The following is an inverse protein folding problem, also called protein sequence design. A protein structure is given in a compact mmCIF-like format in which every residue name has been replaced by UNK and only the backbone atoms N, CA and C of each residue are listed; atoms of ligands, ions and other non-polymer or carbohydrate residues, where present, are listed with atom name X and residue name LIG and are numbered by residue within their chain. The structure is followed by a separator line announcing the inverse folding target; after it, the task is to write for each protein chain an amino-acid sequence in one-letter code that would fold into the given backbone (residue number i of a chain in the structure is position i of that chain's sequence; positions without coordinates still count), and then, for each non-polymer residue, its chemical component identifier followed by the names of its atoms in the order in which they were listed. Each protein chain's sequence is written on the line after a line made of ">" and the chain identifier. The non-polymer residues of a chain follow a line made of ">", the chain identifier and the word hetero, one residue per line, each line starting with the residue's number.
data_IF_820558197775
#
_entry.id   IF_820558197775
#
_cell.length_a   1.000
_cell.length_b   1.000
_cell.length_c   1.000
_cell.angle_alpha   90.00
_cell.angle_beta   90.00
_cell.angle_gamma   90.00
#
_symmetry.space_group_name_H-M   'P 1'
#
loop_
_entity.id
_entity.type
_entity.pdbx_description
1 polymer ?
#
# COMPACT_ATOMS: atom_id res chain seq x y z
N UNK A 1 -25.58 -8.82 -7.22
CA UNK A 1 -24.91 -9.08 -8.35
C UNK A 1 -24.37 -7.60 -8.81
N UNK A 2 -22.70 -7.60 -8.55
CA UNK A 2 -22.40 -5.99 -8.97
C UNK A 2 -22.59 -5.33 -10.40
N UNK A 3 -23.58 -4.36 -10.43
CA UNK A 3 -23.59 -3.59 -11.71
C UNK A 3 -22.01 -3.09 -12.27
N UNK A 4 -22.15 -2.61 -13.72
CA UNK A 4 -21.10 -2.48 -14.77
C UNK A 4 -20.29 -1.40 -14.10
N UNK A 5 -21.02 -0.21 -13.33
CA UNK A 5 -20.16 1.09 -12.32
C UNK A 5 -19.88 0.69 -11.13
N UNK A 6 -20.38 -0.36 -10.93
CA UNK A 6 -20.18 -0.21 -8.98
C UNK A 6 -18.63 -1.22 -9.47
N UNK A 7 -18.66 -2.57 -10.68
CA UNK A 7 -17.16 -2.84 -10.94
C UNK A 7 -16.17 -1.94 -11.19
N UNK A 8 -16.47 -1.27 -11.95
CA UNK A 8 -15.72 0.67 -12.32
C UNK A 8 -15.14 0.62 -11.60
N UNK A 9 -16.07 1.26 -10.56
CA UNK A 9 -15.48 2.68 -9.52
C UNK A 9 -14.63 1.32 -8.59
N UNK A 10 -14.86 0.33 -8.25
CA UNK A 10 -14.81 -0.47 -7.20
C UNK A 10 -12.98 -0.77 -7.95
N UNK A 11 -12.93 -1.41 -9.09
CA UNK A 11 -11.72 -1.25 -9.62
C UNK A 11 -10.29 -0.74 -10.32
N UNK A 12 -11.17 0.99 -10.22
CA UNK A 12 -10.63 2.02 -9.90
C UNK A 12 -9.77 2.57 -8.99
N UNK A 13 -10.75 2.74 -7.87
CA UNK A 13 -10.42 2.33 -6.58
C UNK A 13 -9.16 1.95 -6.26
N UNK A 14 -8.96 0.49 -6.45
CA UNK A 14 -7.90 -0.76 -6.29
C UNK A 14 -6.66 -0.58 -7.48
N UNK A 15 -7.29 0.14 -8.50
CA UNK A 15 -5.80 0.14 -9.48
C UNK A 15 -5.48 1.67 -9.53
N UNK A 16 -6.06 2.88 -8.47
CA UNK A 16 -5.24 3.91 -8.48
C UNK A 16 -3.95 3.44 -7.14
N UNK A 17 -3.36 2.86 -7.47
CA UNK A 17 -2.63 1.70 -6.46
C UNK A 17 -1.43 2.48 -7.06
N UNK A 18 -1.55 2.18 -8.41
CA UNK A 18 0.20 2.48 -9.59
C UNK A 18 0.40 3.95 -9.47
N UNK A 19 -0.73 4.99 -9.35
CA UNK A 19 -0.07 6.18 -8.52
C UNK A 19 0.03 6.65 -7.21
N UNK A 20 1.22 6.51 -6.52
CA UNK A 20 0.74 6.60 -4.89
C UNK A 20 0.42 8.40 -4.28
N UNK A 21 0.11 8.47 -3.11
CA UNK A 21 -0.71 9.52 -3.17
C UNK A 21 -1.42 10.23 -3.63
N UNK A 22 -1.65 10.19 -4.66
CA UNK A 22 -2.92 10.52 -5.53
C UNK A 22 -3.66 9.65 -6.08
N UNK A 23 -3.80 8.11 -6.03
CA UNK A 23 -4.34 7.27 -5.98
C UNK A 23 -5.03 6.67 -4.18
N UNK A 24 -4.85 7.37 -3.67
CA UNK A 24 -5.02 7.10 -2.54
C UNK A 24 -6.32 7.89 -2.39
N UNK A 25 -5.95 9.86 -2.77
CA UNK A 25 -7.31 10.54 -3.25
C UNK A 25 -8.69 9.80 -3.95
N UNK A 26 -7.90 9.27 -4.71
CA UNK A 26 -8.63 9.05 -6.00
C UNK A 26 -9.73 7.95 -5.35
N UNK A 27 -8.97 6.85 -4.46
CA UNK A 27 -9.95 6.02 -4.03
C UNK A 27 -10.84 6.45 -2.77
N UNK A 28 -10.24 7.44 -1.73
CA UNK A 28 -10.90 7.67 -0.61
C UNK A 28 -12.43 8.36 -1.53
N UNK A 29 -12.06 9.26 -2.44
CA UNK A 29 -13.27 10.07 -3.18
C UNK A 29 -14.22 9.57 -3.60
N UNK A 30 -13.88 8.01 -4.61
CA UNK A 30 -14.95 6.71 -5.04
C UNK A 30 -15.53 6.92 -4.05
N UNK A 31 -14.96 5.88 -2.62
CA UNK A 31 -15.64 5.13 -1.92
C UNK A 31 -16.35 6.56 -0.88
N UNK A 32 -15.99 7.27 -0.33
CA UNK A 32 -17.04 8.51 -0.03
C UNK A 32 -18.43 8.61 -0.85
N UNK A 33 -17.79 8.80 -2.17
CA UNK A 33 -19.52 9.00 -3.03
C UNK A 33 -20.16 8.18 -3.34
N UNK A 34 -19.55 6.78 -3.14
CA UNK A 34 -20.35 5.47 -3.68
C UNK A 34 -20.26 4.75 -2.56
N UNK A 35 -19.98 4.93 -1.15
CA UNK A 35 -20.22 3.78 0.01
C UNK A 35 -21.94 3.49 0.29
N UNK A 36 -22.62 4.77 0.11
CA UNK A 36 -24.18 4.68 0.33
C UNK A 36 -24.93 3.92 -0.39
N UNK A 37 -24.20 4.28 -1.69
CA UNK A 37 -25.18 3.81 -2.83
C UNK A 37 -24.55 1.94 -3.04
N UNK A 38 -23.78 1.25 -3.16
CA UNK A 38 -23.63 0.15 -2.88
C UNK A 38 -22.35 -0.80 -1.53
N UNK A 39 -22.87 -1.83 -1.20
CA UNK A 39 -22.08 -2.44 -0.59
C UNK A 39 -20.93 -3.14 -0.69
N UNK A 40 -21.01 -3.04 -2.09
CA UNK A 40 -19.83 -3.50 -2.99
C UNK A 40 -18.47 -2.90 -2.73
N UNK A 41 -18.95 -1.98 -3.59
CA UNK A 41 -18.06 -0.27 -3.83
C UNK A 41 -17.76 0.03 -2.32
N UNK A 42 -18.22 -0.40 -1.08
CA UNK A 42 -18.63 0.81 0.19
C UNK A 42 -16.93 -0.67 0.44
N UNK A 43 -17.18 -2.04 0.57
CA UNK A 43 -16.09 -2.94 0.97
C UNK A 43 -15.08 -2.77 0.24
N UNK A 44 -15.10 -2.99 -1.36
CA UNK A 44 -14.18 -2.78 -2.38
C UNK A 44 -13.33 -1.74 -2.58
N UNK A 45 -13.78 -0.49 -2.05
CA UNK A 45 -13.69 0.91 -1.77
C UNK A 45 -12.14 1.16 -0.62
N UNK A 46 -13.04 0.63 0.73
CA UNK A 46 -12.75 0.73 1.72
C UNK A 46 -11.45 0.15 2.18
N UNK A 47 -11.50 -1.13 1.57
CA UNK A 47 -10.77 -2.70 1.51
C UNK A 47 -9.04 -1.60 0.61
N UNK A 48 -9.10 -0.65 -0.47
CA UNK A 48 -8.03 -0.14 -1.29
C UNK A 48 -7.82 0.86 -0.59
N UNK A 49 -8.41 1.71 -0.10
CA UNK A 49 -7.59 2.82 1.10
C UNK A 49 -7.10 2.19 2.36
N UNK A 50 -7.40 1.14 2.82
CA UNK A 50 -6.65 0.73 3.87
C UNK A 50 -5.22 -0.42 3.16
N UNK A 51 -5.25 -0.37 1.95
CA UNK A 51 -4.34 -1.33 1.55
C UNK A 51 -3.35 -0.07 0.99
N UNK A 52 -3.43 0.67 0.63
CA UNK A 52 -3.04 2.01 0.17
C UNK A 52 -2.47 3.10 1.25
N UNK A 53 -3.19 2.98 2.34
CA UNK A 53 -2.11 3.49 3.45
C UNK A 53 -1.26 2.92 4.21
N UNK A 54 -1.78 1.34 4.13
CA UNK A 54 -0.76 0.39 4.99
C UNK A 54 0.97 0.19 3.57
N UNK A 55 0.85 0.75 2.59
CA UNK A 55 1.72 0.90 1.60
C UNK A 55 2.16 2.03 1.68
N UNK A 56 1.62 3.28 2.18
CA UNK A 56 2.50 4.22 2.66
C UNK A 56 3.07 4.44 3.49
N UNK A 57 2.64 3.65 5.08
CA UNK A 57 3.41 3.77 5.80
C UNK A 57 4.21 3.00 5.81
N UNK A 58 4.46 1.82 5.23
CA UNK A 58 5.78 1.27 5.14
C UNK A 58 6.42 1.58 4.23
N UNK A 59 6.22 2.61 3.15
CA UNK A 59 7.21 3.21 2.47
C UNK A 59 8.36 3.79 3.64
N UNK A 60 6.78 4.63 4.45
CA UNK A 60 8.12 5.82 5.30
C UNK A 60 8.53 5.34 6.43
N UNK A 61 8.78 4.10 7.08
CA UNK A 61 9.02 2.73 7.77
C UNK A 61 10.54 2.51 6.85
N UNK A 62 10.11 2.42 5.88
CA UNK A 62 11.41 1.81 4.83
C UNK A 62 12.40 2.83 4.92
N UNK A 63 11.77 4.11 4.40
CA UNK A 63 12.92 5.29 4.64
C UNK A 63 13.78 5.80 5.59
N UNK A 64 13.04 5.13 6.84
CA UNK A 64 13.82 5.57 7.93
C UNK A 64 15.05 4.03 7.89
N UNK A 65 14.36 3.24 7.54
CA UNK A 65 15.82 2.04 7.72
C UNK A 65 16.48 1.82 6.68
N UNK A 66 16.24 3.10 5.56
CA UNK A 66 17.26 3.30 4.68
C UNK A 66 18.23 4.54 5.04
N UNK A 67 17.54 5.13 5.50
CA UNK A 67 18.18 6.61 6.31
C UNK A 67 19.31 6.04 7.41
N UNK A 68 19.06 5.15 8.16
CA UNK A 68 19.82 3.96 9.05
C UNK A 68 20.90 3.72 8.55
N UNK A 69 20.63 2.88 7.27
CA UNK A 69 21.89 2.07 6.70
C UNK A 69 22.97 3.39 6.03
N UNK A 70 22.46 4.40 5.64
CA UNK A 70 22.59 4.89 5.07
C UNK A 70 23.72 5.88 6.01
N UNK A 71 23.16 5.95 7.26
CA UNK A 71 24.34 6.85 8.54
C UNK A 71 25.04 5.77 8.80
N UNK A 72 24.97 4.60 8.82
CA UNK A 72 25.87 3.52 9.17
C UNK A 72 26.39 3.42 8.64
N UNK A 73 26.81 3.30 7.15
CA UNK A 73 27.95 3.37 6.14
C UNK A 73 28.21 4.51 6.15
N UNK A 74 27.98 5.58 6.47
CA UNK A 74 28.85 7.21 6.71
C UNK A 74 29.67 7.41 7.89
N UNK A 75 28.98 6.36 9.41
CA UNK A 75 29.71 6.12 10.43
C UNK A 75 31.13 5.46 10.29
N UNK A 76 30.61 4.40 9.51
CA UNK A 76 31.78 3.30 9.35
C UNK A 76 32.40 4.03 8.00
N UNK A 77 32.75 4.49 7.62
CA UNK A 77 33.77 5.28 6.43
C UNK A 77 34.16 6.61 7.28
N UNK A 78 34.02 7.07 8.40
CA UNK A 78 34.77 7.93 8.79
C UNK A 78 35.82 7.02 9.82
N UNK A 79 35.28 6.33 10.64
CA UNK A 79 36.44 5.32 11.50
C UNK A 79 37.40 4.55 10.55
N UNK A 80 36.81 4.18 9.84
CA UNK A 80 37.99 3.42 8.51
C UNK A 80 38.42 4.00 7.84
N UNK A 81 38.45 5.69 7.67
CA UNK A 81 39.08 6.69 6.49
C UNK A 81 40.66 6.14 6.15
N UNK A 82 41.22 5.31 7.34
CA UNK A 82 42.38 5.42 6.61
C UNK A 82 43.23 4.32 6.32
N UNK A 83 42.58 3.07 6.20
CA UNK A 83 43.04 2.28 5.82
C UNK A 83 42.84 1.11 4.38
N UNK A 84 42.25 1.61 3.22
CA UNK A 84 42.10 0.67 2.40
C UNK A 84 42.16 1.63 0.75
N UNK A 85 42.61 1.13 0.10
CA UNK A 85 42.21 1.94 -1.44
C UNK A 85 41.19 1.74 -1.69
N UNK A 86 40.13 0.67 -1.68
CA UNK A 86 39.18 0.62 -2.02
C UNK A 86 37.88 0.67 -1.33
N UNK A 87 36.45 0.89 -1.71
CA UNK A 87 35.27 1.18 -1.08
C UNK A 87 34.88 -0.28 -0.15
N UNK A 88 34.73 0.11 1.25
CA UNK A 88 34.68 -0.93 2.16
C UNK A 88 33.46 -1.93 1.43
N UNK A 89 33.27 -3.33 1.79
CA UNK A 89 31.72 -3.84 1.50
C UNK A 89 30.79 -2.89 2.67
N UNK A 90 30.75 -2.49 3.53
CA UNK A 90 29.72 -1.42 3.95
C UNK A 90 28.95 -0.50 3.22
N UNK A 91 29.47 0.48 2.46
CA UNK A 91 29.36 0.70 0.96
C UNK A 91 28.38 0.68 0.11
N UNK A 92 27.96 -0.78 -0.09
CA UNK A 92 27.12 -1.10 -0.91
C UNK A 92 25.78 -1.52 0.05
N UNK A 93 25.87 -1.90 1.59
CA UNK A 93 24.66 -1.65 1.93
C UNK A 93 23.43 -1.01 1.69
N UNK A 94 23.52 0.38 1.48
CA UNK A 94 22.41 1.30 1.26
C UNK A 94 21.67 0.61 0.13
N UNK A 95 22.00 0.36 -0.72
CA UNK A 95 22.19 -0.08 -2.06
C UNK A 95 21.02 -1.68 -1.77
N UNK A 96 21.63 -2.34 -1.10
CA UNK A 96 21.19 -3.67 -0.67
C UNK A 96 19.48 -3.61 -0.31
N UNK A 97 19.87 -2.54 0.72
CA UNK A 97 18.36 -2.04 1.31
C UNK A 97 17.83 -1.64 0.93
N UNK A 98 17.69 -0.45 0.05
CA UNK A 98 16.89 0.00 -1.04
C UNK A 98 16.19 -1.09 -1.96
N UNK A 99 17.43 -1.86 -2.35
CA UNK A 99 16.80 -2.95 -3.85
C UNK A 99 16.07 -3.75 -2.92
N UNK A 100 15.87 -4.21 -1.65
CA UNK A 100 15.19 -5.07 -0.95
C UNK A 100 13.51 -4.05 -0.61
N UNK A 101 13.78 -2.96 -0.04
CA UNK A 101 12.54 -2.03 0.03
C UNK A 101 12.05 -1.85 -1.86
N UNK A 102 12.65 -1.21 -2.87
CA UNK A 102 11.89 -1.39 -3.72
C UNK A 102 11.18 -2.74 -4.05
N UNK A 103 11.87 -3.86 -4.04
CA UNK A 103 11.41 -5.36 -4.96
C UNK A 103 9.66 -5.44 -3.62
N UNK A 104 9.84 -4.74 -2.39
CA UNK A 104 9.45 -5.48 -1.36
C UNK A 104 7.78 -4.53 -1.86
N UNK A 105 8.15 -3.16 -2.21
CA UNK A 105 7.14 -2.23 -2.98
C UNK A 105 6.52 -2.58 -3.77
N UNK A 106 7.47 -3.05 -4.89
CA UNK A 106 6.28 -3.93 -6.42
C UNK A 106 5.57 -4.82 -5.97
N UNK A 107 6.08 -5.62 -4.92
CA UNK A 107 5.04 -6.71 -4.28
C UNK A 107 3.32 -5.81 -3.99
N UNK A 108 3.63 -4.84 -3.14
CA UNK A 108 2.22 -4.15 -2.75
C UNK A 108 1.62 -3.86 -3.88
N UNK A 109 2.52 -3.43 -5.19
CA UNK A 109 1.46 -2.58 -6.46
C UNK A 109 0.83 -3.95 -7.25
N UNK A 110 1.58 -4.63 -7.20
CA UNK A 110 1.75 -6.33 -8.16
C UNK A 110 0.00 -6.80 -7.51
N UNK A 111 0.05 -6.93 -5.36
CA UNK A 111 -0.96 -7.17 -5.05
C UNK A 111 -2.53 -6.39 -5.21
N UNK A 112 -2.12 -4.94 -5.23
CA UNK A 112 -2.97 -4.15 -5.73
C UNK A 112 -3.87 -3.70 -6.96
N UNK A 113 -2.72 -4.26 -8.46
CA UNK A 113 -3.30 -4.59 -9.35
C UNK A 113 -4.53 -5.84 -9.48
N UNK A 114 -4.16 -7.27 -8.97
CA UNK A 114 -4.21 -7.83 -8.81
C UNK A 114 -5.59 -7.78 -8.08
N UNK A 115 -6.01 -7.33 -7.02
CA UNK A 115 -7.26 -6.68 -6.61
C UNK A 115 -7.70 -5.58 -7.37
N UNK A 116 -7.76 -4.84 -8.66
CA UNK A 116 -8.25 -3.99 -9.36
C UNK A 116 -8.82 -5.19 -10.42
N UNK A 117 -7.98 -6.02 -10.89
CA UNK A 117 -8.29 -6.40 -12.21
C UNK A 117 -9.56 -7.76 -11.54
N UNK A 118 -9.47 -8.28 -10.07
CA UNK A 118 -10.34 -8.79 -9.31
C UNK A 118 -12.24 -8.52 -9.58
N UNK A 119 -11.95 -7.08 -8.83
CA UNK A 119 -13.01 -6.24 -8.83
C UNK A 119 -13.69 -5.86 -10.09
N UNK A 120 -12.60 -5.68 -11.15
CA UNK A 120 -13.60 -5.16 -12.65
C UNK A 120 -14.03 -7.05 -13.03
N UNK A 121 -13.60 -7.70 -12.85
CA UNK A 121 -14.21 -8.64 -12.86
C UNK A 121 -15.46 -9.25 -11.86
N UNK A 122 -15.91 -8.53 -11.08
CA UNK A 122 -17.25 -8.29 -10.37
C UNK A 122 -17.07 -9.58 -9.36
N UNK A 123 -15.55 -9.52 -9.08
CA UNK A 123 -15.31 -10.81 -7.46
C UNK A 123 -14.83 -10.06 -6.65
N UNK A 124 -15.62 -10.12 -5.40
CA UNK A 124 -14.90 -9.63 -4.42
C UNK A 124 -13.77 -9.60 -3.68
N UNK A 125 -12.80 -8.73 -3.46
CA UNK A 125 -11.34 -9.11 -3.04
C UNK A 125 -11.67 -8.77 -1.86
N UNK A 126 -10.45 -9.41 -1.13
CA UNK A 126 -9.85 -9.27 0.22
C UNK A 126 -8.41 -9.47 0.24
N UNK A 127 -7.53 -8.53 0.95
CA UNK A 127 -6.44 -7.99 1.03
C UNK A 127 -6.33 -9.08 2.27
N UNK A 128 -5.17 -10.27 2.03
CA UNK A 128 -5.17 -11.04 2.98
C UNK A 128 -4.58 -10.41 4.19
N UNK A 129 -3.92 -8.72 4.44
CA UNK A 129 -3.11 -8.40 5.32
C UNK A 129 -4.37 -7.96 6.05
N UNK A 130 -4.69 -6.94 5.58
CA UNK A 130 -5.98 -5.85 5.94
C UNK A 130 -7.25 -6.08 5.58
N UNK A 131 -7.60 -6.83 5.14
CA UNK A 131 -8.84 -7.27 4.53
C UNK A 131 -9.84 -7.70 5.66
N UNK A 132 -9.44 -8.15 6.56
CA UNK A 132 -10.54 -8.60 7.66
C UNK A 132 -10.64 -7.42 8.66
N UNK A 133 -9.62 -6.74 8.79
CA UNK A 133 -9.96 -5.81 9.86
C UNK A 133 -10.61 -4.95 9.37
N UNK A 134 -10.65 -4.62 7.81
CA UNK A 134 -11.59 -3.46 7.15
C UNK A 134 -13.36 -4.25 7.40
N UNK A 135 -13.33 -5.36 6.90
CA UNK A 135 -14.45 -5.93 7.21
C UNK A 135 -15.42 -6.12 8.68
N UNK A 136 -14.22 -5.90 9.63
CA UNK A 136 -14.77 -5.94 11.17
C UNK A 136 -15.33 -4.30 11.36
N UNK A 137 -14.22 -3.84 11.33
CA UNK A 137 -14.43 -1.96 10.93
C UNK A 137 -16.37 -1.37 10.53
N UNK A 138 -16.19 -2.36 9.19
CA UNK A 138 -17.28 -1.68 8.42
C UNK A 138 -18.86 -2.46 9.30
N UNK A 139 -18.77 -3.62 9.34
CA UNK A 139 -19.46 -4.60 10.17
C UNK A 139 -19.68 -3.72 11.74
N UNK A 140 -19.38 -3.33 12.41
CA UNK A 140 -19.24 -2.32 13.75
C UNK A 140 -19.97 -1.01 13.49
N UNK A 141 -19.29 -0.07 12.51
CA UNK A 141 -19.86 0.66 12.07
C UNK A 141 -21.25 0.95 11.43
N UNK A 142 -21.81 -0.11 10.81
CA UNK A 142 -23.74 -0.25 10.47
C UNK A 142 -24.29 -1.05 11.66
N UNK A 143 -23.82 -1.37 12.91
CA UNK A 143 -24.74 -1.94 13.91
C UNK A 143 -24.83 -0.24 14.85
N UNK A 144 -24.08 0.40 14.74
CA UNK A 144 -23.86 1.89 15.63
C UNK A 144 -25.48 2.79 14.74
N UNK A 145 -25.05 2.73 13.61
CA UNK A 145 -26.24 3.48 12.92
C UNK A 145 -27.60 2.73 13.15
N UNK A 146 -27.89 1.85 13.37
CA UNK A 146 -29.36 1.29 13.96
C UNK A 146 -29.79 1.41 15.32
N UNK A 147 -29.15 1.75 15.90
CA UNK A 147 -29.41 1.85 17.36
C UNK A 147 -29.91 3.48 17.56
#
# INVERSE_FOLDING_TARGET
>A
IPTSDERIMAGLANGAVIVPMWGLLLAAIVWLIQREKSEYVRQQGAQAIAWQVTQLGAFFLGMIVYAASFFLMMGGAFIMASESAGPPMLFFFPFIVFGCLFLFQLVFIVVGIWAAVRTFQGHAYVYPVIGNFVRRFLADGSGAENV
#
